data_IF_813063233962
#
_entry.id   IF_813063233962
#
_cell.length_a   1.000
_cell.length_b   1.000
_cell.length_c   1.000
_cell.angle_alpha   90.00
_cell.angle_beta   90.00
_cell.angle_gamma   90.00
#
_symmetry.space_group_name_H-M   'P 1'
#
loop_
_entity.id
_entity.type
_entity.pdbx_description
1 polymer ?
#
# COMPACT_ATOMS: atom_id res chain seq x y z
N UNK A 1 8.51 19.65 7.20
CA UNK A 1 10.12 19.48 7.48
C UNK A 1 10.45 19.32 5.94
N UNK A 2 11.56 19.71 5.54
CA UNK A 2 12.16 19.64 4.30
C UNK A 2 12.30 18.38 3.82
N UNK A 3 11.74 18.03 2.35
CA UNK A 3 11.44 16.74 2.19
C UNK A 3 12.77 16.04 1.73
N UNK A 4 12.96 14.72 1.69
CA UNK A 4 14.10 14.27 1.66
C UNK A 4 15.85 14.15 2.46
N UNK A 5 14.98 14.83 3.83
CA UNK A 5 16.01 14.74 5.30
C UNK A 5 15.66 13.94 5.88
N UNK A 6 16.74 13.17 6.28
CA UNK A 6 16.64 11.97 7.38
C UNK A 6 16.68 12.60 8.49
N UNK A 7 15.79 12.60 9.92
CA UNK A 7 15.74 13.16 11.14
C UNK A 7 16.67 12.00 11.90
N UNK A 8 18.10 11.86 11.80
CA UNK A 8 18.53 11.00 12.73
C UNK A 8 18.56 11.31 14.47
N UNK A 9 18.38 12.24 14.60
CA UNK A 9 18.13 12.49 15.94
C UNK A 9 16.87 12.01 16.74
N UNK A 10 15.70 12.46 15.55
CA UNK A 10 14.39 12.01 16.05
C UNK A 10 14.18 10.05 16.19
N UNK A 11 15.08 9.50 15.31
CA UNK A 11 15.03 8.22 15.55
C UNK A 11 15.91 7.88 16.10
N UNK A 12 16.51 8.24 16.82
CA UNK A 12 17.49 7.76 18.41
C UNK A 12 16.39 8.27 19.75
N UNK A 13 15.56 8.94 19.34
CA UNK A 13 14.48 9.50 20.22
C UNK A 13 14.40 8.48 21.79
N UNK A 14 13.99 8.53 22.56
CA UNK A 14 13.63 7.31 23.16
C UNK A 14 12.22 6.79 23.44
N UNK A 15 10.89 8.08 22.38
CA UNK A 15 9.67 7.65 22.17
C UNK A 15 10.17 6.28 20.78
N UNK A 16 10.84 6.93 19.90
CA UNK A 16 11.29 6.08 18.94
C UNK A 16 11.66 4.53 19.27
N UNK A 17 12.92 4.66 20.05
CA UNK A 17 13.48 3.41 20.40
C UNK A 17 12.40 2.49 21.23
N UNK A 18 11.45 3.36 22.08
CA UNK A 18 10.86 2.24 22.88
C UNK A 18 9.72 1.11 21.53
N UNK A 19 9.78 2.46 20.92
CA UNK A 19 8.18 1.54 20.06
C UNK A 19 9.44 0.48 19.56
N UNK A 20 10.46 0.55 18.82
CA UNK A 20 11.58 0.17 18.15
C UNK A 20 11.62 -1.90 18.55
N UNK A 21 11.66 -1.29 20.05
CA UNK A 21 11.93 -2.78 20.91
C UNK A 21 10.72 -3.43 21.40
N UNK A 22 9.46 -3.34 21.00
CA UNK A 22 8.18 -3.76 21.08
C UNK A 22 8.40 -5.04 20.72
N UNK A 23 8.55 -6.20 22.04
CA UNK A 23 8.82 -7.24 20.95
C UNK A 23 7.25 -7.80 20.84
N UNK A 24 6.92 -9.17 20.02
CA UNK A 24 5.56 -9.44 20.23
C UNK A 24 5.30 -10.54 21.54
N UNK A 25 4.25 -10.51 22.30
CA UNK A 25 3.93 -11.45 23.08
C UNK A 25 4.41 -12.76 22.56
N UNK A 26 5.12 -13.60 23.41
CA UNK A 26 5.55 -14.60 23.52
C UNK A 26 4.50 -15.47 23.67
N UNK A 27 4.79 -17.05 23.17
CA UNK A 27 3.39 -18.13 23.98
C UNK A 27 2.30 -17.82 23.06
N UNK A 28 1.74 -16.98 22.36
CA UNK A 28 0.64 -16.82 21.39
C UNK A 28 -0.21 -18.22 21.11
N UNK A 29 -1.06 -19.10 20.76
CA UNK A 29 -1.35 -20.05 20.44
C UNK A 29 -1.58 -19.87 19.00
N UNK A 30 -1.45 -18.90 18.40
CA UNK A 30 -1.69 -18.84 16.49
C UNK A 30 -0.43 -17.78 15.53
N UNK A 31 -0.05 -17.93 14.87
CA UNK A 31 0.88 -17.54 14.22
C UNK A 31 0.23 -16.32 12.71
N UNK A 32 0.02 -15.22 12.82
CA UNK A 32 -0.29 -14.45 11.57
C UNK A 32 0.70 -15.16 10.54
N UNK A 33 0.18 -14.98 9.17
CA UNK A 33 0.59 -15.19 8.18
C UNK A 33 1.35 -14.41 7.15
N UNK A 34 -0.17 -13.43 6.82
CA UNK A 34 -0.42 -12.31 5.97
C UNK A 34 -1.41 -11.55 6.55
N UNK A 35 -1.60 -10.33 5.86
CA UNK A 35 -2.90 -9.63 6.04
C UNK A 35 -3.79 -10.26 4.33
N UNK A 36 -4.47 -10.92 5.56
CA UNK A 36 -5.69 -11.66 4.67
C UNK A 36 -6.17 -10.73 3.54
N UNK A 37 -7.11 -9.98 4.02
CA UNK A 37 -8.47 -9.10 3.28
C UNK A 37 -8.23 -7.62 3.81
N UNK A 38 -8.26 -6.85 2.95
CA UNK A 38 -9.11 -5.14 4.25
C UNK A 38 -10.40 -4.87 3.25
N UNK A 39 -11.43 -4.30 3.67
CA UNK A 39 -12.75 -3.53 3.89
C UNK A 39 -12.52 -1.94 3.63
N UNK A 40 -13.12 -1.70 2.54
CA UNK A 40 -13.26 -0.59 2.11
C UNK A 40 -14.54 -0.01 2.12
N UNK A 41 -15.07 0.99 3.05
CA UNK A 41 -16.33 1.52 2.58
C UNK A 41 -16.46 2.73 0.81
N UNK A 42 -17.55 2.37 -0.28
CA UNK A 42 -17.19 3.26 -1.36
C UNK A 42 -18.50 4.22 -0.93
N UNK A 43 -18.28 5.62 -1.65
CA UNK A 43 -19.67 6.10 -2.13
C UNK A 43 -19.79 5.65 -2.76
N UNK A 44 -19.64 5.36 -3.94
CA UNK A 44 -20.10 5.10 -5.40
C UNK A 44 -19.66 3.84 -5.34
N UNK A 45 -19.95 2.41 -5.18
CA UNK A 45 -19.82 1.23 -5.31
C UNK A 45 -19.26 1.07 -6.51
N UNK A 46 -20.75 1.57 -7.40
CA UNK A 46 -20.24 0.93 -9.57
C UNK A 46 -18.95 1.68 -10.04
N UNK A 47 -18.97 2.45 -9.27
CA UNK A 47 -17.63 3.78 -9.75
C UNK A 47 -16.21 2.84 -9.18
N UNK A 48 -16.23 2.62 -7.58
CA UNK A 48 -15.07 1.71 -7.19
C UNK A 48 -14.62 1.07 -7.81
N UNK A 49 -15.85 -0.16 -8.12
CA UNK A 49 -15.37 -1.76 -8.52
C UNK A 49 -15.07 -1.79 -10.07
N UNK A 50 -15.38 -1.02 -11.10
CA UNK A 50 -15.45 -0.42 -12.62
C UNK A 50 -13.58 0.07 -12.19
N UNK A 51 -13.62 1.14 -10.92
CA UNK A 51 -12.05 1.29 -10.83
C UNK A 51 -10.84 0.12 -10.65
N UNK A 52 -11.40 -1.03 -9.99
CA UNK A 52 -10.71 -1.98 -9.25
C UNK A 52 -10.37 -2.57 -10.29
N UNK A 53 -10.98 -3.26 -11.33
CA UNK A 53 -11.30 -4.14 -11.88
C UNK A 53 -10.79 -3.23 -13.50
N UNK A 54 -10.98 -2.21 -13.79
CA UNK A 54 -10.64 -2.14 -15.09
C UNK A 54 -9.44 -0.95 -15.12
N UNK A 55 -8.76 -0.14 -13.75
CA UNK A 55 -7.92 0.33 -13.39
C UNK A 55 -6.49 -0.64 -12.97
N UNK A 56 -6.75 -1.47 -12.35
CA UNK A 56 -5.99 -2.35 -11.17
C UNK A 56 -6.15 -3.97 -11.85
N UNK A 57 -7.04 -3.92 -12.66
CA UNK A 57 -6.98 -5.62 -13.04
C UNK A 57 -7.38 -6.48 -11.92
N UNK A 58 -8.31 -5.89 -10.89
CA UNK A 58 -9.00 -6.83 -9.99
C UNK A 58 -9.97 -7.77 -10.59
N UNK A 59 -10.12 -8.93 -10.36
CA UNK A 59 -11.14 -10.21 -10.84
C UNK A 59 -12.56 -9.63 -9.19
N UNK A 60 -13.79 -10.10 -9.30
CA UNK A 60 -14.90 -9.79 -8.71
C UNK A 60 -14.85 -11.17 -8.56
N UNK A 61 -15.17 -11.84 -7.24
CA UNK A 61 -15.09 -13.10 -6.97
C UNK A 61 -16.49 -13.33 -6.59
N UNK A 62 -17.18 -12.79 -5.33
CA UNK A 62 -18.50 -12.69 -5.60
C UNK A 62 -19.51 -10.98 -4.92
N UNK A 63 -20.36 -11.28 -4.82
CA UNK A 63 -21.43 -10.09 -4.81
C UNK A 63 -22.28 -10.52 -3.50
N UNK A 64 -22.57 -9.70 -2.19
CA UNK A 64 -23.76 -9.96 -1.63
C UNK A 64 -24.43 -8.75 -1.77
N UNK A 65 -25.89 -9.03 -2.21
CA UNK A 65 -26.96 -8.05 -2.57
C UNK A 65 -27.16 -7.57 -1.29
N UNK A 66 -27.70 -6.36 -1.73
CA UNK A 66 -28.38 -5.60 -0.38
C UNK A 66 -29.62 -6.29 0.62
N UNK A 67 -30.02 -7.46 0.29
CA UNK A 67 -30.83 -8.45 1.42
C UNK A 67 -29.71 -8.87 1.98
N UNK A 68 -28.34 -9.00 1.72
CA UNK A 68 -27.59 -9.81 2.58
C UNK A 68 -26.62 -8.64 3.48
N UNK A 69 -26.27 -7.78 2.52
CA UNK A 69 -25.38 -6.53 3.30
C UNK A 69 -25.88 -5.22 2.76
N UNK A 70 -26.21 -4.49 3.71
CA UNK A 70 -26.89 -3.28 3.25
C UNK A 70 -25.62 -2.30 2.83
N UNK A 71 -26.22 -1.89 1.67
CA UNK A 71 -25.13 -0.94 0.82
C UNK A 71 -24.66 -2.27 -0.72
N UNK A 72 -25.19 -3.45 -0.43
CA UNK A 72 -24.28 -4.13 -0.68
C UNK A 72 -22.74 -4.40 -0.77
N UNK A 73 -22.53 -5.55 -1.32
CA UNK A 73 -20.61 -5.85 -0.59
C UNK A 73 -19.70 -6.59 -2.18
N UNK A 74 -19.05 -6.02 -2.51
CA UNK A 74 -18.66 -6.63 -3.74
C UNK A 74 -16.86 -7.52 -3.24
N UNK A 75 -16.95 -8.73 -3.67
CA UNK A 75 -15.24 -9.10 -3.03
C UNK A 75 -14.41 -9.82 -4.11
N UNK A 76 -13.31 -8.77 -4.19
CA UNK A 76 -12.03 -8.61 -4.97
C UNK A 76 -10.83 -9.42 -4.89
N UNK A 77 -10.47 -10.02 -5.81
CA UNK A 77 -9.11 -10.75 -6.03
C UNK A 77 -7.80 -9.76 -6.64
N UNK A 78 -6.68 -9.95 -6.45
CA UNK A 78 -5.70 -9.67 -7.62
C UNK A 78 -4.42 -11.06 -7.62
N UNK A 79 -5.01 -12.21 -6.65
CA UNK A 79 -3.89 -13.15 -6.39
C UNK A 79 -4.96 -14.41 -6.15
N UNK A 80 -4.45 -15.79 -5.77
CA UNK A 80 -5.36 -16.73 -5.52
C UNK A 80 -6.34 -17.20 -4.73
N UNK A 81 -6.06 -16.01 -3.79
CA UNK A 81 -6.89 -16.08 -2.44
C UNK A 81 -8.62 -15.52 -3.33
N UNK A 82 -9.11 -15.84 -2.27
CA UNK A 82 -11.22 -15.45 -2.51
C UNK A 82 -11.14 -13.19 -2.68
N UNK A 83 -10.45 -13.01 -2.02
CA UNK A 83 -10.78 -11.66 -2.06
C UNK A 83 -9.07 -11.31 -1.21
N UNK A 84 -8.84 -10.09 -1.44
CA UNK A 84 -8.00 -9.15 -0.78
C UNK A 84 -8.18 -7.88 -0.53
N UNK A 85 -9.39 -7.52 -1.42
CA UNK A 85 -10.29 -6.46 -0.87
C UNK A 85 -11.74 -7.05 -1.47
N UNK A 86 -12.28 -6.36 0.01
CA UNK A 86 -13.52 -5.71 -0.16
C UNK A 86 -14.07 -4.46 -0.37
N UNK A 87 -15.34 -3.86 -1.20
CA UNK A 87 -16.04 -2.49 -1.32
C UNK A 87 -17.41 -2.99 -0.60
N UNK A 88 -17.20 -2.09 0.04
CA UNK A 88 -19.10 -2.29 0.59
C UNK A 88 -19.86 -0.76 0.06
N UNK A 89 -20.79 -0.46 -0.14
CA UNK A 89 -21.54 0.76 -0.58
C UNK A 89 -22.11 1.29 0.23
N UNK A 90 -21.47 2.72 0.67
CA UNK A 90 -22.27 3.83 1.94
C UNK A 90 -23.42 3.44 1.82
N UNK A 91 -24.56 3.46 2.82
CA UNK A 91 -25.89 4.19 2.71
C UNK A 91 -26.08 5.28 2.63
N UNK A 92 -26.64 6.07 1.72
CA UNK A 92 -26.38 7.33 1.81
C UNK A 92 -26.47 7.97 3.10
N UNK A 93 -25.44 9.61 2.90
CA UNK A 93 -25.11 10.14 4.37
C UNK A 93 -26.31 10.34 5.19
N UNK A 94 -26.40 9.48 5.99
CA UNK A 94 -27.18 9.71 7.53
C UNK A 94 -25.92 9.72 8.42
N UNK A 95 -25.37 11.23 8.74
CA UNK A 95 -24.64 11.76 9.93
C UNK A 95 -23.27 11.18 9.82
N UNK A 96 -22.58 12.03 9.63
CA UNK A 96 -21.24 12.60 10.30
C UNK A 96 -20.86 11.70 11.51
N UNK A 97 -20.28 11.18 11.06
CA UNK A 97 -19.09 9.90 11.47
C UNK A 97 -18.20 9.80 10.92
N UNK A 98 -17.36 10.74 10.27
CA UNK A 98 -15.99 10.38 9.66
C UNK A 98 -15.33 10.96 11.23
N UNK A 99 -15.04 9.89 12.16
CA UNK A 99 -14.24 10.29 12.51
C UNK A 99 -12.79 10.41 12.06
N UNK A 100 -11.97 11.10 12.03
CA UNK A 100 -10.51 11.37 11.13
C UNK A 100 -9.53 9.83 12.30
N UNK A 101 -10.01 9.12 13.21
CA UNK A 101 -9.03 8.12 14.12
C UNK A 101 -9.16 7.17 13.25
N UNK A 102 -10.16 7.25 12.61
CA UNK A 102 -10.67 4.93 11.96
C UNK A 102 -10.28 5.28 10.23
N UNK A 103 -9.56 6.29 9.93
CA UNK A 103 -9.79 6.11 8.37
C UNK A 103 -8.87 5.38 8.02
N UNK A 104 -8.80 4.04 7.06
CA UNK A 104 -7.23 3.17 6.81
C UNK A 104 -6.28 4.44 6.11
N UNK A 105 -5.15 4.41 6.55
CA UNK A 105 -4.12 5.23 5.77
C UNK A 105 -3.65 4.93 4.58
N UNK A 106 -3.32 3.97 4.05
CA UNK A 106 -3.31 3.27 3.06
C UNK A 106 -3.09 1.67 2.96
N UNK A 107 -3.34 1.54 1.31
CA UNK A 107 -2.95 -0.06 1.40
C UNK A 107 -1.90 -0.03 -0.07
N UNK A 108 -0.78 -1.18 0.32
CA UNK A 108 -0.05 -1.17 -0.38
C UNK A 108 0.07 -2.55 -1.00
N UNK A 109 0.45 -2.83 -2.87
CA UNK A 109 0.43 -4.13 -4.04
C UNK A 109 1.66 -4.49 -3.88
N UNK A 110 1.74 -5.29 -3.93
CA UNK A 110 3.36 -5.54 -4.20
C UNK A 110 3.27 -6.42 -5.93
N UNK A 111 4.52 -6.04 -6.47
CA UNK A 111 4.45 -6.28 -7.88
C UNK A 111 5.95 -6.94 -8.03
N UNK A 112 5.80 -7.81 -9.07
CA UNK A 112 6.99 -8.80 -8.98
C UNK A 112 8.60 -8.28 -9.50
N UNK A 113 8.11 -7.14 -10.07
CA UNK A 113 9.49 -6.70 -11.05
C UNK A 113 9.27 -5.12 -10.36
N UNK A 114 10.55 -4.48 -10.54
CA UNK A 114 10.56 -3.06 -10.84
C UNK A 114 10.24 -2.26 -12.00
N UNK A 115 10.20 -3.13 -13.24
CA UNK A 115 9.68 -2.46 -14.44
C UNK A 115 7.94 -2.86 -14.61
N UNK A 116 7.44 -3.74 -13.61
CA UNK A 116 6.00 -3.38 -13.31
C UNK A 116 5.82 -2.01 -12.71
N UNK A 117 6.07 -1.23 -12.04
CA UNK A 117 6.07 0.17 -10.90
C UNK A 117 6.13 1.03 -12.22
N UNK A 118 6.86 0.81 -13.09
CA UNK A 118 7.07 1.71 -14.17
C UNK A 118 5.81 1.24 -15.07
N UNK A 119 5.18 0.55 -15.67
CA UNK A 119 4.45 -0.25 -16.51
C UNK A 119 2.88 0.57 -15.35
N UNK A 120 2.63 0.57 -14.35
CA UNK A 120 1.98 1.04 -13.60
C UNK A 120 1.53 2.34 -13.33
N UNK A 121 2.94 2.94 -13.48
CA UNK A 121 2.88 4.67 -13.29
C UNK A 121 2.09 4.98 -14.59
N UNK A 122 2.67 4.54 -15.59
CA UNK A 122 2.31 4.90 -16.75
C UNK A 122 1.07 4.63 -17.39
N UNK A 123 0.77 3.69 -16.88
CA UNK A 123 -0.73 2.93 -17.00
C UNK A 123 -1.75 4.06 -16.26
N UNK A 124 -1.43 4.43 -14.85
CA UNK A 124 -2.51 4.90 -14.05
C UNK A 124 -2.57 6.53 -14.46
N UNK A 125 -1.34 7.34 -15.48
CA UNK A 125 -1.59 8.54 -15.90
C UNK A 125 -2.36 8.08 -17.51
N UNK A 126 -2.33 7.19 -17.80
CA UNK A 126 -2.77 7.01 -19.17
C UNK A 126 -4.83 7.10 -18.75
N UNK A 127 -5.09 6.57 -17.79
CA UNK A 127 -6.34 6.15 -16.92
C UNK A 127 -6.62 7.50 -16.49
N UNK A 128 -5.98 8.61 -16.71
CA UNK A 128 -6.32 10.03 -15.84
C UNK A 128 -6.16 9.86 -14.35
N UNK A 129 -5.63 9.17 -13.73
CA UNK A 129 -5.20 8.84 -12.18
C UNK A 129 -3.76 9.45 -11.82
N UNK A 130 -4.43 10.75 -10.75
CA UNK A 130 -3.48 11.79 -10.53
C UNK A 130 -2.29 10.71 -9.44
N UNK A 131 -1.31 10.73 -9.83
CA UNK A 131 -0.04 10.22 -8.98
C UNK A 131 0.10 11.10 -8.08
N UNK A 132 0.37 10.67 -6.52
CA UNK A 132 0.69 11.82 -5.73
C UNK A 132 1.86 11.46 -4.77
N UNK A 133 2.63 10.81 -5.33
CA UNK A 133 4.07 10.17 -5.15
C UNK A 133 4.47 9.45 -6.20
N UNK A 134 5.71 9.67 -6.63
CA UNK A 134 6.69 8.33 -7.27
C UNK A 134 8.15 8.19 -6.87
N UNK A 135 8.82 6.67 -6.67
CA UNK A 135 10.07 6.82 -6.24
C UNK A 135 10.27 6.26 -5.36
N UNK A 136 11.24 6.44 -4.29
CA UNK A 136 11.99 5.26 -3.36
C UNK A 136 11.47 5.94 -1.53
N UNK A 137 11.06 4.93 -1.02
CA UNK A 137 10.66 5.33 0.06
C UNK A 137 11.74 4.74 1.01
N UNK A 138 11.51 5.73 1.99
CA UNK A 138 13.13 5.47 3.33
C UNK A 138 12.96 3.99 4.00
N UNK A 139 12.03 3.99 5.16
CA UNK A 139 11.88 2.60 5.46
C UNK A 139 11.89 1.78 4.68
N UNK A 140 12.37 0.25 4.38
CA UNK A 140 12.03 -0.56 3.82
C UNK A 140 12.05 -0.79 1.86
N UNK A 141 13.03 0.87 1.95
CA UNK A 141 13.41 0.83 0.53
C UNK A 141 12.94 0.40 -0.88
N UNK A 142 11.14 0.62 -0.72
CA UNK A 142 10.63 -0.03 -1.83
C UNK A 142 10.33 1.20 -2.85
N UNK A 143 10.42 0.65 -4.18
CA UNK A 143 10.34 1.63 -4.89
C UNK A 143 9.06 1.75 -5.74
N UNK A 144 8.28 2.72 -5.07
CA UNK A 144 6.63 2.84 -5.15
C UNK A 144 5.84 3.81 -6.09
N UNK A 145 4.38 3.97 -6.76
CA UNK A 145 3.99 4.84 -7.30
C UNK A 145 2.42 4.84 -6.29
N UNK A 146 2.12 5.89 -5.51
CA UNK A 146 0.83 6.13 -5.08
C UNK A 146 0.40 7.17 -5.58
N UNK A 147 -1.53 6.66 -5.56
CA UNK A 147 -2.55 7.36 -6.06
C UNK A 147 -3.55 7.16 -5.22
N UNK A 148 -4.37 7.72 -5.49
CA UNK A 148 -5.69 7.87 -4.81
C UNK A 148 -6.72 6.50 -5.33
N UNK A 149 -7.47 6.22 -4.69
CA UNK A 149 -9.00 5.34 -5.70
C UNK A 149 -10.21 6.42 -6.01
N UNK A 150 -10.85 6.08 -6.58
CA UNK A 150 -12.79 6.86 -6.37
C UNK A 150 -13.06 7.64 -5.12
N UNK A 151 -12.86 7.21 -4.54
CA UNK A 151 -13.15 7.21 -2.90
C UNK A 151 -12.28 8.42 -2.04
N UNK A 152 -10.88 8.11 -2.53
CA UNK A 152 -9.92 8.99 -1.59
C UNK A 152 -9.19 7.91 -1.01
N UNK A 153 -9.06 6.93 -0.88
CA UNK A 153 -8.31 6.13 -0.46
C UNK A 153 -7.04 6.30 -0.41
N UNK A 154 -6.15 5.91 -0.13
CA UNK A 154 -4.40 5.96 -0.26
C UNK A 154 -4.25 4.63 -0.99
N UNK A 155 -3.50 4.57 -2.25
CA UNK A 155 -3.10 3.06 -2.95
C UNK A 155 -1.41 3.40 -2.68
N UNK A 156 -1.12 2.28 -2.60
CA UNK A 156 0.42 2.02 -3.13
C UNK A 156 0.71 1.05 -4.15
N UNK A 157 0.97 0.83 -5.18
CA UNK A 157 1.72 -0.30 -5.96
C UNK A 157 3.66 -0.13 -5.70
N UNK A 158 3.95 -1.42 -5.20
CA UNK A 158 5.47 -0.95 -5.17
C UNK A 158 6.03 -2.33 -5.67
N UNK A 159 7.55 -2.26 -5.68
CA UNK A 159 8.81 -3.68 -5.85
C UNK A 159 9.64 -2.84 -4.33
N UNK A 160 10.66 -4.01 -4.28
CA UNK A 160 12.09 -4.16 -3.89
C UNK A 160 11.40 -3.64 -1.89
N UNK A 161 10.55 -4.02 -1.54
CA UNK A 161 10.32 -3.98 0.08
C UNK A 161 11.67 -4.80 0.43
N UNK A 162 12.02 -4.08 1.58
CA UNK A 162 13.66 -4.82 2.04
C UNK A 162 12.95 -5.74 3.27
N UNK A 163 13.86 -7.24 2.93
CA UNK A 163 13.14 -8.61 3.56
C UNK A 163 14.06 -8.49 4.82
N UNK A 164 13.96 -8.84 5.77
CA UNK A 164 14.11 -8.97 7.42
C UNK A 164 13.98 -10.43 7.15
N UNK A 165 15.62 -11.06 7.21
CA UNK A 165 15.96 -12.36 7.13
C UNK A 165 15.41 -12.65 8.21
N UNK A 166 16.03 -14.60 8.67
CA UNK A 166 15.92 -14.81 10.32
C UNK A 166 17.12 -14.64 11.01
N UNK A 167 18.09 -13.62 10.61
CA UNK A 167 19.03 -12.51 11.15
C UNK A 167 18.78 -11.43 12.15
N UNK A 168 17.38 -11.01 11.56
CA UNK A 168 16.64 -10.10 12.03
C UNK A 168 17.20 -8.56 11.69
N UNK A 169 17.91 -8.62 10.50
CA UNK A 169 19.12 -7.81 10.21
C UNK A 169 17.87 -6.64 9.32
N UNK A 170 17.51 -5.25 10.04
CA UNK A 170 17.12 -4.10 9.07
C UNK A 170 18.16 -3.43 8.53
N UNK A 171 17.88 -2.53 7.16
CA UNK A 171 18.54 -1.74 6.30
C UNK A 171 18.95 -0.43 7.50
N UNK A 172 20.19 0.13 7.89
CA UNK A 172 20.13 1.22 8.96
C UNK A 172 19.71 2.50 8.15
N UNK A 173 19.01 3.26 8.75
CA UNK A 173 18.99 4.46 7.64
C UNK A 173 20.16 5.21 7.10
N UNK A 174 21.21 5.21 7.70
CA UNK A 174 22.09 6.14 6.80
C UNK A 174 22.36 5.20 5.06
N UNK A 175 21.68 3.94 4.94
CA UNK A 175 21.95 3.41 3.63
C UNK A 175 20.42 3.92 2.81
N UNK A 176 19.69 4.63 3.30
CA UNK A 176 18.10 4.43 2.64
C UNK A 176 18.25 5.74 1.72
N UNK A 177 17.75 5.81 0.38
CA UNK A 177 17.54 6.13 -0.69
C UNK A 177 16.59 6.87 -0.80
N UNK A 178 15.96 7.86 -0.31
CA UNK A 178 14.94 8.40 -0.84
C UNK A 178 14.72 9.07 -1.79
N UNK A 179 13.83 9.12 -2.72
CA UNK A 179 14.02 9.62 -4.13
C UNK A 179 12.32 10.26 -4.74
N UNK A 180 12.37 11.26 -5.41
CA UNK A 180 10.73 11.28 -5.70
C UNK A 180 10.54 11.13 -7.23
N UNK A 181 11.42 10.39 -8.08
CA UNK A 181 11.23 10.13 -9.40
C UNK A 181 11.74 8.63 -9.56
N UNK A 182 10.59 7.81 -10.29
CA UNK A 182 11.11 6.42 -10.58
C UNK A 182 12.68 6.50 -11.31
N UNK A 183 12.98 7.24 -11.51
CA UNK A 183 13.87 6.97 -12.67
C UNK A 183 15.00 7.24 -11.68
N UNK A 184 15.06 8.68 -10.90
CA UNK A 184 16.00 9.36 -9.56
C UNK A 184 16.31 7.76 -8.50
N UNK A 185 15.58 7.16 -8.09
CA UNK A 185 15.25 5.54 -7.81
C UNK A 185 16.05 4.15 -8.62
N UNK A 186 15.86 4.16 -9.94
CA UNK A 186 17.05 3.40 -10.15
C UNK A 186 18.77 3.70 -10.31
N UNK A 187 18.33 5.29 -10.68
CA UNK A 187 20.17 6.22 -10.50
C UNK A 187 20.87 5.83 -9.54
N UNK A 188 19.65 6.05 -8.13
CA UNK A 188 20.48 6.17 -6.53
C UNK A 188 19.91 4.83 -5.86
N UNK A 189 20.34 3.58 -6.14
CA UNK A 189 20.27 2.37 -5.56
C UNK A 189 20.46 2.09 -3.72
N UNK A 190 19.94 2.17 -3.36
CA UNK A 190 20.43 1.28 -1.81
C UNK A 190 21.20 0.17 -1.85
N UNK A 191 22.60 0.09 -1.45
CA UNK A 191 23.35 -0.96 -0.81
C UNK A 191 22.57 -2.49 -1.26
N UNK A 192 22.53 -3.56 -2.21
CA UNK A 192 22.41 -4.51 -2.16
C UNK A 192 21.30 -4.65 -2.97
N UNK A 193 20.20 -3.75 -3.66
CA UNK A 193 19.01 -3.46 -3.97
C UNK A 193 18.99 -3.59 -5.88
N UNK A 194 19.16 -4.65 -6.34
CA UNK A 194 19.50 -4.70 -8.16
C UNK A 194 18.38 -3.79 -8.56
N UNK A 195 18.24 -2.62 -8.89
CA UNK A 195 17.32 -1.67 -9.43
C UNK A 195 17.80 -1.89 -11.29
N UNK A 196 17.93 -3.10 -11.64
CA UNK A 196 17.97 -3.68 -13.03
C UNK A 196 16.69 -3.62 -13.50
N UNK A 197 16.14 -3.06 -14.96
CA UNK A 197 14.73 -3.63 -15.33
C UNK A 197 14.79 -4.40 -15.68
N UNK A 198 13.73 -5.26 -15.77
CA UNK A 198 13.50 -6.73 -16.45
C UNK A 198 12.29 -7.18 -16.65
N UNK A 199 11.74 -6.69 -17.83
CA UNK A 199 10.51 -7.12 -18.69
C UNK A 199 10.37 -8.53 -18.65
#
# INVERSE_FOLDING_TARGET
MPKGVVDFEGLKSPASQALRVMAPRAGLPFRLTKIGHVVLMATDLARSVAFYTGVLGFRVSDVYPETMMKGRMVFMRCAADHHGVALVGAAPASSNTTSPQHELHHMAFEVATLEEVFRARDWLRAQGVKIEFEGRRRAGCQVAVEFRDPDGHWLEIYWGLDQVGADGRIRPPQEWRECFTLEDAVADAPPGQDTTRRG
#
